data_IF_476802750035
#
_entry.id   IF_476802750035
#
_cell.length_a   1.000
_cell.length_b   1.000
_cell.length_c   1.000
_cell.angle_alpha   90.00
_cell.angle_beta   90.00
_cell.angle_gamma   90.00
#
_symmetry.space_group_name_H-M   'P 1'
#
loop_
_entity.id
_entity.type
_entity.pdbx_description
1 polymer ?
#
# COMPACT_ATOMS: atom_id res chain seq x y z
N UNK A 1 3.16 -16.26 -4.96
CA UNK A 1 5.23 -16.23 -5.31
C UNK A 1 5.52 -15.77 -4.18
N UNK A 2 6.16 -17.17 -3.60
CA UNK A 2 6.58 -16.84 -2.55
C UNK A 2 8.50 -16.08 -2.45
N UNK A 3 8.46 -14.34 -2.30
CA UNK A 3 9.14 -13.98 -2.80
C UNK A 3 10.20 -13.69 -1.84
N UNK A 4 11.58 -13.47 -1.84
CA UNK A 4 12.25 -13.02 -0.84
C UNK A 4 12.23 -11.39 0.03
N UNK A 5 12.22 -11.62 1.29
CA UNK A 5 11.42 -10.34 1.69
C UNK A 5 12.27 -9.43 2.42
N UNK A 6 13.96 -10.06 2.15
CA UNK A 6 14.64 -9.83 2.90
C UNK A 6 16.24 -9.79 2.32
N UNK A 7 17.36 -8.96 2.65
CA UNK A 7 18.70 -9.11 2.15
C UNK A 7 19.90 -8.90 3.18
N UNK A 8 19.69 -9.59 3.92
CA UNK A 8 20.71 -9.27 5.20
C UNK A 8 22.17 -9.62 5.37
N UNK A 9 22.46 -10.20 3.72
CA UNK A 9 24.02 -10.45 3.34
C UNK A 9 24.21 -8.80 3.16
N UNK A 10 23.29 -8.13 2.57
CA UNK A 10 23.76 -6.58 1.89
C UNK A 10 24.32 -5.19 3.08
N UNK A 11 24.36 -6.04 4.26
CA UNK A 11 24.75 -4.88 5.87
C UNK A 11 26.22 -4.59 5.24
N UNK A 12 26.52 -3.49 5.54
CA UNK A 12 27.78 -3.43 5.51
C UNK A 12 28.12 -2.84 3.93
N UNK A 13 27.42 -3.25 2.97
CA UNK A 13 27.72 -3.18 2.10
C UNK A 13 27.36 -1.24 1.30
N UNK A 14 27.97 -1.34 0.16
CA UNK A 14 27.70 0.35 -0.58
C UNK A 14 26.04 -0.01 -1.35
N UNK A 15 25.14 1.10 -1.30
CA UNK A 15 24.02 1.27 -2.07
C UNK A 15 24.35 0.42 -3.58
N UNK A 16 24.99 1.04 -4.11
CA UNK A 16 25.43 0.44 -5.55
C UNK A 16 25.47 -1.11 -5.63
N UNK A 17 26.22 -1.70 -4.74
CA UNK A 17 26.44 -2.63 -4.92
C UNK A 17 24.99 -4.11 -4.33
N UNK A 18 24.22 -3.41 -3.69
CA UNK A 18 22.65 -3.86 -3.19
C UNK A 18 21.55 -3.64 -4.39
N UNK A 19 22.20 -2.23 -5.14
CA UNK A 19 20.98 -2.06 -6.44
C UNK A 19 21.14 -3.43 -7.41
N UNK A 20 22.75 -3.88 -7.34
CA UNK A 20 22.96 -4.65 -8.45
C UNK A 20 22.68 -6.27 -8.11
N UNK A 21 22.64 -6.21 -6.77
CA UNK A 21 22.29 -7.68 -6.46
C UNK A 21 20.88 -8.19 -6.20
N UNK A 22 19.88 -7.10 -5.98
CA UNK A 22 18.59 -6.73 -6.20
C UNK A 22 18.09 -7.01 -7.43
N UNK A 23 18.85 -6.37 -8.27
CA UNK A 23 18.26 -6.20 -9.56
C UNK A 23 18.50 -6.92 -10.07
N UNK A 24 20.05 -7.98 -10.21
CA UNK A 24 20.12 -9.69 -10.72
C UNK A 24 18.91 -10.82 -10.19
N UNK A 25 18.78 -10.43 -8.66
CA UNK A 25 17.39 -11.05 -7.91
C UNK A 25 16.38 -11.10 -8.70
N UNK A 26 15.51 -9.65 -8.91
CA UNK A 26 14.96 -9.39 -9.70
C UNK A 26 14.60 -8.00 -9.84
N UNK A 27 14.64 -7.60 -10.94
CA UNK A 27 14.84 -6.60 -11.71
C UNK A 27 13.21 -6.04 -12.40
N UNK A 28 12.53 -6.45 -11.69
CA UNK A 28 10.98 -5.57 -11.14
C UNK A 28 11.28 -4.86 -9.69
N UNK A 29 12.23 -5.09 -9.15
CA UNK A 29 12.28 -4.38 -7.98
C UNK A 29 13.17 -3.12 -7.92
N UNK A 30 12.44 -2.15 -7.00
CA UNK A 30 13.32 -0.74 -7.18
C UNK A 30 14.42 -0.19 -5.70
N UNK A 31 15.53 -0.89 -5.57
CA UNK A 31 15.74 -0.37 -4.76
C UNK A 31 16.43 0.91 -4.25
N UNK A 32 15.66 1.62 -2.96
CA UNK A 32 15.06 3.17 -2.37
C UNK A 32 16.40 3.42 -1.43
N UNK A 33 17.23 4.29 -1.67
CA UNK A 33 18.31 4.96 -0.79
C UNK A 33 17.59 5.67 0.62
N UNK A 34 17.38 5.22 2.07
CA UNK A 34 16.64 5.75 2.89
C UNK A 34 17.96 6.35 3.89
N UNK A 35 18.70 7.18 3.24
CA UNK A 35 19.58 7.76 4.14
C UNK A 35 19.45 8.63 5.27
N UNK A 36 20.69 7.96 6.23
CA UNK A 36 19.91 8.10 7.84
C UNK A 36 18.56 8.09 7.93
N UNK A 37 18.17 7.03 7.49
CA UNK A 37 16.50 6.18 7.97
C UNK A 37 15.71 7.41 7.64
N UNK A 38 15.99 8.65 6.70
CA UNK A 38 14.72 9.11 5.81
C UNK A 38 13.95 8.44 5.19
N UNK A 39 13.20 8.01 5.41
CA UNK A 39 12.12 7.82 4.10
C UNK A 39 11.06 8.99 3.75
N UNK A 40 10.95 8.89 2.46
CA UNK A 40 9.70 9.48 1.64
C UNK A 40 8.50 8.22 1.53
N UNK A 41 7.40 9.07 2.11
CA UNK A 41 5.95 8.32 2.35
C UNK A 41 5.29 8.13 0.77
N UNK A 42 5.98 8.06 -0.24
CA UNK A 42 5.89 7.81 -1.60
C UNK A 42 5.58 6.19 -1.01
N UNK A 43 4.62 5.65 -1.85
CA UNK A 43 4.19 4.30 -1.90
C UNK A 43 4.53 3.83 -3.38
N UNK A 44 5.34 2.62 -3.13
CA UNK A 44 5.91 1.77 -4.26
C UNK A 44 5.92 0.23 -4.02
N UNK A 45 5.02 -1.04 -4.23
CA UNK A 45 5.16 -2.12 -3.95
C UNK A 45 6.34 -3.16 -4.80
N UNK A 46 7.28 -2.35 -5.34
CA UNK A 46 8.28 -2.87 -5.81
C UNK A 46 9.81 -2.35 -4.86
N UNK A 47 9.03 -1.43 -3.86
CA UNK A 47 10.38 -0.74 -3.53
C UNK A 47 10.79 -1.78 -1.97
N UNK A 48 12.67 -2.00 -2.44
CA UNK A 48 13.57 -2.67 -1.32
C UNK A 48 14.19 -1.36 -0.46
N UNK A 49 14.03 -1.20 0.80
CA UNK A 49 14.54 0.01 1.68
C UNK A 49 15.61 -0.41 2.44
N UNK A 50 16.70 0.26 1.68
CA UNK A 50 18.05 0.16 2.06
C UNK A 50 18.59 1.53 2.68
N UNK A 51 18.48 1.30 4.13
CA UNK A 51 19.00 2.25 5.06
C UNK A 51 20.50 2.63 5.15
N UNK A 52 20.72 3.84 4.84
CA UNK A 52 22.39 3.69 4.49
C UNK A 52 22.70 5.08 5.91
N UNK A 53 24.14 5.33 5.70
CA UNK A 53 25.20 6.10 6.53
C UNK A 53 25.45 7.13 5.70
N UNK A 54 25.90 8.19 5.91
CA UNK A 54 26.60 8.94 5.13
C UNK A 54 27.90 8.64 3.99
N UNK A 55 28.07 7.55 4.47
CA UNK A 55 29.23 6.66 3.12
C UNK A 55 28.58 6.02 2.41
N UNK A 56 26.93 6.43 2.21
CA UNK A 56 26.63 5.13 1.55
C UNK A 56 26.55 3.28 1.67
N UNK A 57 26.57 3.31 2.83
CA UNK A 57 27.02 1.95 3.39
C UNK A 57 25.82 1.31 4.53
N UNK A 58 25.41 0.26 3.42
CA UNK A 58 23.75 -0.09 4.32
C UNK A 58 24.41 -0.39 6.31
N UNK A 59 23.27 0.21 6.83
CA UNK A 59 22.95 0.06 7.98
C UNK A 59 22.35 -0.77 8.97
N UNK A 60 21.19 -1.16 8.16
CA UNK A 60 20.01 -2.32 8.46
C UNK A 60 19.80 -2.83 7.07
N UNK A 61 19.34 -4.28 7.69
CA UNK A 61 18.88 -5.27 6.87
C UNK A 61 18.07 -4.31 5.54
N UNK A 62 18.16 -4.29 4.33
CA UNK A 62 17.22 -4.25 3.66
C UNK A 62 16.22 -4.95 4.11
N UNK A 63 14.91 -4.81 3.46
CA UNK A 63 13.72 -4.86 3.45
C UNK A 63 12.19 -4.48 2.54
N UNK A 64 11.42 -5.44 2.10
CA UNK A 64 10.37 -5.10 1.74
C UNK A 64 9.32 -4.19 2.23
N UNK A 65 9.02 -3.09 1.81
CA UNK A 65 8.07 -2.09 2.36
C UNK A 65 6.41 -2.87 2.67
N UNK A 66 6.45 -4.57 2.82
CA UNK A 66 5.25 -4.97 2.77
C UNK A 66 4.37 -4.91 3.83
N UNK A 67 4.80 -4.81 5.05
CA UNK A 67 4.20 -4.61 6.93
C UNK A 67 3.38 -3.12 6.24
N UNK A 68 4.03 -2.12 5.80
CA UNK A 68 2.91 -1.45 5.59
C UNK A 68 1.61 -1.26 4.48
N UNK A 69 1.88 -2.15 3.41
CA UNK A 69 0.78 -2.89 2.54
C UNK A 69 -0.16 -3.87 3.55
N UNK A 70 0.39 -4.60 4.31
CA UNK A 70 -0.52 -5.18 5.43
C UNK A 70 -1.30 -4.62 6.05
N UNK A 71 -0.40 -3.28 6.94
CA UNK A 71 -1.52 -2.62 7.31
C UNK A 71 -2.53 -1.56 6.94
N UNK A 72 -2.27 -0.87 5.91
CA UNK A 72 -3.21 -0.80 4.71
C UNK A 72 -4.20 -1.11 4.45
N UNK A 73 -3.99 -2.37 3.50
CA UNK A 73 -5.08 -3.51 3.44
C UNK A 73 -6.09 -4.12 4.44
N UNK A 74 -5.50 -4.57 5.61
CA UNK A 74 -6.25 -4.34 7.17
C UNK A 74 -6.99 -3.44 7.25
N UNK A 75 -6.77 -1.93 7.59
CA UNK A 75 -7.35 -0.60 7.23
C UNK A 75 -8.30 -0.29 6.55
N UNK A 76 -7.87 -1.11 5.22
CA UNK A 76 -9.24 -0.88 3.96
C UNK A 76 -10.09 -2.03 4.59
N UNK A 77 -9.44 -2.87 4.40
CA UNK A 77 -10.55 -4.18 4.70
C UNK A 77 -11.44 -4.37 6.19
N UNK A 78 -10.95 -3.40 7.22
CA UNK A 78 -12.01 -3.22 8.36
C UNK A 78 -13.14 -2.52 7.95
N UNK A 79 -12.63 -1.06 7.17
CA UNK A 79 -13.45 -0.08 7.20
C UNK A 79 -14.61 -0.87 5.68
N UNK A 80 -14.06 -1.42 5.08
CA UNK A 80 -15.16 -2.25 4.32
C UNK A 80 -16.18 -3.21 4.81
N UNK A 81 -15.27 -4.22 5.92
CA UNK A 81 -16.69 -5.08 7.06
C UNK A 81 -17.66 -3.70 7.40
N UNK A 82 -17.05 -2.65 8.19
CA UNK A 82 -18.21 -1.91 8.84
C UNK A 82 -19.84 -1.18 7.55
N UNK A 83 -18.92 -1.37 6.12
CA UNK A 83 -20.27 -1.30 5.49
C UNK A 83 -21.03 -1.97 4.97
N UNK A 84 -20.48 -3.52 5.08
CA UNK A 84 -21.23 -4.59 4.53
C UNK A 84 -22.47 -4.28 5.26
N UNK A 85 -23.14 -4.30 6.27
CA UNK A 85 -24.79 -4.27 6.87
C UNK A 85 -25.27 -3.03 6.15
N UNK A 86 -24.87 -1.69 6.05
CA UNK A 86 -24.90 -0.45 5.01
C UNK A 86 -25.59 -0.92 3.66
N UNK A 87 -24.80 -1.16 3.25
CA UNK A 87 -24.63 -2.09 1.44
C UNK A 87 -25.91 -2.94 1.36
N UNK A 88 -25.70 -4.13 2.47
CA UNK A 88 -26.91 -5.14 2.34
C UNK A 88 -28.17 -4.75 2.61
N UNK A 89 -28.24 -3.19 3.54
CA UNK A 89 -29.69 -2.94 4.32
C UNK A 89 -29.90 -2.14 2.71
N UNK A 90 -29.05 -1.01 2.08
CA UNK A 90 -29.09 -0.62 1.02
C UNK A 90 -30.15 -1.56 -0.48
N UNK A 91 -29.35 -2.47 -0.44
CA UNK A 91 -29.74 -3.44 -1.32
C UNK A 91 -31.60 -4.35 -1.42
N UNK A 92 -31.31 -4.01 -0.02
CA UNK A 92 -32.51 -4.80 0.85
C UNK A 92 -33.77 -3.73 0.17
N UNK A 93 -33.64 -2.96 0.34
CA UNK A 93 -34.42 -1.57 0.20
C UNK A 93 -34.76 -1.30 -0.96
N UNK A 94 -33.20 -1.68 -1.91
CA UNK A 94 -33.86 -1.29 -3.49
C UNK A 94 -34.31 -2.37 -3.97
N UNK A 95 -34.64 -3.61 -3.44
CA UNK A 95 -35.35 -4.87 -3.97
C UNK A 95 -37.04 -4.75 -3.85
N UNK A 96 -36.96 -4.34 -2.28
CA UNK A 96 -38.64 -4.06 -1.10
C UNK A 96 -39.06 -2.89 -1.57
N UNK A 97 -38.40 -1.42 -2.04
CA UNK A 97 -39.22 -0.64 -2.36
C UNK A 97 -38.58 0.26 -3.24
N UNK A 98 -38.36 -0.15 -4.33
CA UNK A 98 -38.06 0.48 -5.52
C UNK A 98 -38.15 2.18 -6.43
N UNK A 99 -39.31 2.23 -5.64
CA UNK A 99 -40.52 3.62 -5.93
C UNK A 99 -39.53 4.31 -5.31
N UNK A 100 -39.57 4.30 -3.60
CA UNK A 100 -39.08 4.89 -2.61
C UNK A 100 -37.78 5.57 -2.35
N UNK A 101 -36.83 4.42 -3.43
CA UNK A 101 -35.45 4.60 -3.21
C UNK A 101 -35.19 5.72 -4.41
N UNK A 102 -35.91 5.34 -5.99
CA UNK A 102 -35.82 6.16 -6.49
C UNK A 102 -36.31 7.58 -6.51
N UNK A 103 -36.95 7.76 -5.81
CA UNK A 103 -37.89 9.28 -5.45
C UNK A 103 -36.71 9.85 -4.42
N UNK A 104 -36.17 9.16 -3.48
CA UNK A 104 -35.15 9.60 -2.77
C UNK A 104 -34.21 10.69 -3.27
N UNK A 105 -33.24 9.41 -4.29
CA UNK A 105 -32.70 9.89 -5.19
C UNK A 105 -33.08 11.09 -6.53
N UNK A 106 -33.86 10.65 -6.90
CA UNK A 106 -34.37 12.20 -7.87
C UNK A 106 -34.14 13.27 -7.08
N UNK A 107 -35.20 13.28 -5.67
CA UNK A 107 -35.03 14.76 -5.02
C UNK A 107 -34.10 14.71 -4.56
N UNK A 108 -32.95 14.04 -3.70
CA UNK A 108 -31.62 14.40 -3.30
C UNK A 108 -30.85 15.10 -4.69
N UNK A 109 -30.79 14.47 -5.66
CA UNK A 109 -30.61 15.44 -7.09
C UNK A 109 -30.81 16.80 -7.46
N UNK A 110 -32.63 16.71 -6.95
CA UNK A 110 -32.66 18.34 -6.81
C UNK A 110 -32.11 19.22 -5.70
N UNK A 111 -31.08 19.36 -5.14
CA UNK A 111 -30.60 19.92 -3.82
C UNK A 111 -29.21 19.78 -4.41
N UNK A 112 -28.87 19.52 -5.33
CA UNK A 112 -27.13 19.31 -5.97
C UNK A 112 -27.29 20.39 -7.18
N UNK A 113 -28.62 21.41 -7.66
CA UNK A 113 -28.44 22.00 -8.97
C UNK A 113 -28.15 23.48 -8.54
N UNK A 114 -26.70 23.75 -9.02
CA UNK A 114 -25.94 24.89 -8.30
C UNK A 114 -26.41 25.66 -9.62
#
# INVERSE_FOLDING_TARGET
>A
MSGRKEWPELVGQTFQAACQKISEFDSSLTPYNARNGQQDRMYDPTRVVCVTNDNDIITEVPYYNYESMLNINIEIASKMIIFRPGIEALIIRCIQEPSNIINRLKSAEQYYVI
#
